data_IF_096357568282
#
_entry.id   IF_096357568282
#
_cell.length_a   1.000
_cell.length_b   1.000
_cell.length_c   1.000
_cell.angle_alpha   90.00
_cell.angle_beta   90.00
_cell.angle_gamma   90.00
#
_symmetry.space_group_name_H-M   'P 1'
#
loop_
_entity.id
_entity.type
_entity.pdbx_description
1 polymer ?
#
# COMPACT_ATOMS: atom_id res chain seq x y z
N UNK A 1 -5.36 -17.92 -11.22
CA UNK A 1 -5.74 -16.73 -11.60
C UNK A 1 -5.00 -16.03 -11.88
N UNK A 2 -4.23 -15.47 -13.26
CA UNK A 2 -3.76 -14.88 -13.64
C UNK A 2 -3.13 -13.41 -12.71
N UNK A 3 -1.93 -13.54 -12.80
CA UNK A 3 -1.56 -11.97 -12.28
C UNK A 3 -1.55 -11.13 -13.33
N UNK A 4 -1.89 -9.95 -12.85
CA UNK A 4 -1.99 -8.42 -13.69
C UNK A 4 -0.89 -8.22 -13.56
N UNK A 5 -0.20 -7.66 -14.33
CA UNK A 5 1.30 -7.24 -14.31
C UNK A 5 0.74 -4.86 -14.20
N UNK A 6 1.73 -4.95 -13.11
CA UNK A 6 1.80 -3.88 -12.10
C UNK A 6 2.48 -2.83 -12.90
N UNK A 7 2.35 -1.66 -12.57
CA UNK A 7 3.92 -0.43 -12.98
C UNK A 7 4.24 -0.55 -11.73
N UNK A 8 4.19 -1.34 -10.78
CA UNK A 8 5.67 -1.25 -9.51
C UNK A 8 6.22 -2.56 -9.94
N UNK A 9 6.16 -3.39 -11.36
CA UNK A 9 6.74 -4.52 -11.17
C UNK A 9 8.20 -4.23 -12.05
N UNK A 10 8.18 -3.42 -12.46
CA UNK A 10 9.34 -2.48 -13.30
C UNK A 10 10.76 -1.89 -11.90
N UNK A 11 9.38 -1.24 -11.34
CA UNK A 11 10.22 -0.24 -10.00
C UNK A 11 10.60 -1.27 -9.18
N UNK A 12 10.23 -2.57 -8.86
CA UNK A 12 10.72 -3.56 -7.93
C UNK A 12 11.68 -3.76 -8.71
N UNK A 13 12.08 -4.66 -9.49
CA UNK A 13 12.91 -5.51 -10.60
C UNK A 13 14.13 -4.83 -10.42
N UNK A 14 13.76 -3.31 -10.88
CA UNK A 14 15.24 -2.26 -10.57
C UNK A 14 15.94 -2.39 -9.40
N UNK A 15 14.72 -1.85 -8.13
CA UNK A 15 15.45 -1.86 -6.67
C UNK A 15 15.64 -3.39 -6.47
N UNK A 16 15.49 -4.17 -6.88
CA UNK A 16 16.28 -5.42 -6.65
C UNK A 16 17.83 -5.32 -7.13
N UNK A 17 18.00 -4.85 -8.64
CA UNK A 17 19.16 -4.92 -8.92
C UNK A 17 20.09 -3.79 -8.57
N UNK A 18 19.68 -2.85 -7.72
CA UNK A 18 20.43 -1.65 -7.30
C UNK A 18 20.43 -2.08 -5.77
N UNK A 19 19.96 -2.70 -4.73
CA UNK A 19 19.83 -2.79 -3.19
C UNK A 19 19.93 -4.38 -3.12
N UNK A 20 20.38 -4.66 -1.45
CA UNK A 20 20.53 -5.88 -1.12
C UNK A 20 19.05 -6.71 -0.74
N UNK A 21 18.01 -5.51 -0.24
CA UNK A 21 16.80 -5.83 0.34
C UNK A 21 15.52 -4.32 -0.43
N UNK A 22 14.30 -4.67 -0.27
CA UNK A 22 13.34 -3.55 -0.90
C UNK A 22 12.05 -4.07 0.34
N UNK A 23 11.82 -2.78 0.58
CA UNK A 23 10.21 -3.06 1.73
C UNK A 23 9.49 -2.34 0.92
N UNK A 24 8.67 -3.16 0.20
CA UNK A 24 6.77 -3.08 -0.46
C UNK A 24 5.84 -2.32 0.80
N UNK A 25 5.54 -0.96 0.82
CA UNK A 25 4.91 -0.46 1.89
C UNK A 25 3.76 -0.02 1.09
N UNK A 26 2.44 -0.18 1.49
CA UNK A 26 1.16 0.18 0.64
C UNK A 26 0.31 0.06 1.58
N UNK A 27 -1.39 0.77 0.84
CA UNK A 27 -2.43 0.58 2.07
C UNK A 27 -3.04 -1.19 1.90
N UNK A 28 -3.59 -1.54 2.86
CA UNK A 28 -4.01 -2.77 2.98
C UNK A 28 -4.75 -3.26 1.45
N UNK A 29 -4.93 -4.24 1.32
CA UNK A 29 -5.49 -5.30 0.07
C UNK A 29 -4.90 -4.87 -1.27
N UNK A 30 -4.16 -3.69 -1.23
CA UNK A 30 -3.55 -3.53 -2.49
C UNK A 30 -2.52 -4.36 -3.29
N UNK A 31 -2.14 -5.22 -2.84
CA UNK A 31 -1.65 -6.43 -3.03
C UNK A 31 -0.17 -6.88 -3.26
N UNK A 32 0.51 -6.68 -2.20
CA UNK A 32 1.87 -6.48 -1.65
C UNK A 32 2.06 -7.80 -1.74
N UNK A 33 1.83 -8.30 -1.05
CA UNK A 33 2.24 -10.23 -0.70
C UNK A 33 2.34 -10.40 -2.48
N UNK A 34 1.27 -10.44 -2.47
CA UNK A 34 1.06 -11.43 -3.93
C UNK A 34 2.12 -10.72 -5.40
N UNK A 35 2.44 -9.46 -5.44
CA UNK A 35 3.39 -8.71 -6.12
C UNK A 35 4.34 -9.54 -5.74
N UNK A 36 5.19 -9.62 -4.38
CA UNK A 36 6.44 -9.90 -3.68
C UNK A 36 6.64 -11.34 -4.03
N UNK A 37 5.65 -11.96 -3.98
CA UNK A 37 5.18 -13.97 -4.12
C UNK A 37 6.04 -14.31 -5.95
N UNK A 38 5.67 -12.92 -6.91
CA UNK A 38 5.98 -13.20 -7.97
C UNK A 38 7.50 -12.85 -8.52
N UNK A 39 8.65 -12.42 -7.69
CA UNK A 39 9.69 -12.13 -7.65
C UNK A 39 10.46 -13.24 -6.54
N UNK A 40 9.66 -13.34 -5.24
CA UNK A 40 10.19 -14.37 -4.53
C UNK A 40 10.76 -16.00 -4.89
N UNK A 41 11.56 -16.29 -4.47
CA UNK A 41 12.09 -17.86 -4.62
C UNK A 41 11.53 -18.66 -3.29
N UNK A 42 11.65 -17.55 -2.39
CA UNK A 42 11.31 -18.69 -0.97
C UNK A 42 10.64 -17.75 -0.02
N UNK A 43 9.39 -18.10 0.82
CA UNK A 43 9.22 -16.81 1.83
C UNK A 43 8.41 -17.24 3.12
N UNK A 44 8.42 -16.47 3.34
CA UNK A 44 8.66 -16.24 5.21
C UNK A 44 6.96 -15.71 5.55
N UNK A 45 5.99 -16.12 6.24
CA UNK A 45 4.70 -15.18 6.27
C UNK A 45 4.34 -15.04 7.80
N UNK A 46 4.77 -14.34 8.56
CA UNK A 46 4.79 -13.96 9.92
C UNK A 46 3.30 -13.87 10.34
N UNK A 47 2.24 -14.32 9.68
CA UNK A 47 0.50 -14.24 9.71
C UNK A 47 0.09 -16.11 9.12
N UNK A 48 1.28 -16.82 8.85
CA UNK A 48 0.57 -17.86 8.79
C UNK A 48 0.47 -18.64 10.32
N UNK A 49 -0.98 -18.86 10.56
CA UNK A 49 -1.26 -19.44 11.82
C UNK A 49 -0.61 -20.66 12.30
N UNK A 50 -0.06 -21.26 11.55
CA UNK A 50 0.68 -22.86 11.57
C UNK A 50 1.80 -22.88 11.95
N UNK A 51 2.39 -21.86 11.64
CA UNK A 51 3.90 -21.46 11.51
C UNK A 51 4.12 -20.34 12.34
N UNK A 52 3.21 -19.63 12.63
CA UNK A 52 3.47 -17.94 13.33
C UNK A 52 4.52 -18.02 14.70
N UNK A 53 3.81 -18.83 15.47
CA UNK A 53 5.02 -19.17 16.78
C UNK A 53 6.04 -19.52 16.63
N UNK A 54 6.42 -20.74 15.84
CA UNK A 54 7.58 -20.84 15.62
C UNK A 54 8.45 -19.79 14.65
N UNK A 55 7.82 -18.96 13.57
CA UNK A 55 8.74 -18.11 13.29
C UNK A 55 9.13 -16.89 14.12
N UNK A 56 8.25 -16.35 15.00
CA UNK A 56 8.55 -15.65 15.73
C UNK A 56 9.56 -15.94 16.73
N UNK A 57 9.42 -16.66 17.60
CA UNK A 57 10.45 -17.21 18.32
C UNK A 57 11.66 -17.30 17.87
N UNK A 58 12.27 -18.23 16.34
CA UNK A 58 13.45 -17.74 15.89
C UNK A 58 13.76 -16.64 15.90
N UNK A 59 13.03 -15.69 14.86
CA UNK A 59 12.88 -14.34 14.92
C UNK A 59 13.07 -13.65 15.67
N UNK A 60 12.80 -13.82 17.42
CA UNK A 60 13.61 -13.53 18.58
C UNK A 60 14.90 -13.68 19.12
N UNK A 61 14.95 -15.43 18.88
CA UNK A 61 16.30 -15.88 19.58
C UNK A 61 17.47 -15.38 18.22
N UNK A 62 17.22 -16.01 17.13
CA UNK A 62 18.15 -16.12 16.14
C UNK A 62 17.81 -16.29 14.52
N UNK A 63 17.44 -14.46 14.34
CA UNK A 63 16.70 -14.21 13.24
C UNK A 63 17.32 -14.50 12.37
N UNK A 64 18.98 -14.98 11.88
CA UNK A 64 19.72 -15.10 11.01
C UNK A 64 19.57 -16.38 10.14
N UNK A 65 18.74 -17.41 11.16
CA UNK A 65 18.64 -18.78 10.83
C UNK A 65 17.26 -18.46 9.89
N UNK A 66 16.56 -17.45 10.05
CA UNK A 66 15.33 -17.31 9.17
C UNK A 66 15.82 -17.12 7.47
N UNK A 67 17.00 -16.48 7.51
CA UNK A 67 17.40 -15.74 6.40
C UNK A 67 17.89 -16.54 5.56
N UNK A 68 17.82 -18.20 5.82
CA UNK A 68 18.41 -19.33 5.24
C UNK A 68 17.34 -19.51 4.12
N UNK A 69 17.45 -19.92 3.30
CA UNK A 69 16.57 -20.59 2.10
C UNK A 69 17.16 -19.72 0.25
N UNK A 70 16.10 -19.89 -0.63
CA UNK A 70 16.08 -19.02 -1.79
C UNK A 70 16.12 -18.07 -2.06
N UNK A 71 17.14 -16.91 -2.87
CA UNK A 71 16.88 -15.84 -3.16
C UNK A 71 16.40 -15.13 -4.08
N UNK A 72 15.73 -14.44 -4.27
CA UNK A 72 14.84 -13.30 -3.62
C UNK A 72 14.45 -14.26 -2.20
N UNK A 73 14.09 -13.87 -1.01
CA UNK A 73 13.64 -14.33 -0.23
C UNK A 73 12.37 -13.18 0.52
N UNK A 74 11.09 -13.55 0.24
CA UNK A 74 10.26 -12.93 1.10
C UNK A 74 9.75 -12.88 2.10
N UNK A 75 10.24 -11.82 3.22
CA UNK A 75 9.37 -11.86 4.60
C UNK A 75 7.98 -10.99 4.59
N UNK A 76 7.29 -11.84 4.53
CA UNK A 76 5.81 -11.01 4.48
C UNK A 76 5.34 -10.69 6.04
N UNK A 77 4.75 -9.27 6.25
CA UNK A 77 4.22 -8.34 7.17
C UNK A 77 5.76 -8.33 7.99
N UNK A 78 6.99 -8.02 8.01
CA UNK A 78 7.81 -7.72 8.70
C UNK A 78 7.83 -7.42 9.57
N UNK A 79 7.30 -6.44 9.84
CA UNK A 79 6.52 -5.54 11.41
C UNK A 79 6.28 -6.67 12.61
N UNK A 80 5.96 -7.81 12.06
CA UNK A 80 5.24 -8.67 13.19
C UNK A 80 6.68 -9.59 13.71
N UNK A 81 7.99 -9.47 12.98
CA UNK A 81 9.05 -9.82 13.34
C UNK A 81 10.03 -8.22 13.27
N UNK A 82 9.94 -7.76 14.23
CA UNK A 82 11.06 -5.98 14.27
C UNK A 82 12.83 -6.47 13.61
N UNK A 83 12.72 -7.78 14.78
CA UNK A 83 14.33 -8.16 14.61
C UNK A 83 15.25 -8.51 12.99
N UNK A 84 14.33 -8.97 12.77
CA UNK A 84 14.43 -9.24 10.64
C UNK A 84 15.35 -8.19 10.38
N UNK A 85 14.55 -7.49 10.73
CA UNK A 85 15.23 -6.23 9.72
C UNK A 85 16.77 -5.48 10.10
N UNK A 86 17.01 -5.88 11.38
CA UNK A 86 18.38 -5.63 11.81
C UNK A 86 19.35 -6.72 10.98
N UNK A 87 18.98 -8.17 11.30
CA UNK A 87 19.80 -9.40 10.42
C UNK A 87 19.73 -9.42 9.34
N UNK A 88 18.72 -8.87 8.46
CA UNK A 88 19.06 -8.80 6.65
C UNK A 88 19.47 -7.83 6.82
N UNK A 89 19.96 -5.97 7.63
CA UNK A 89 20.77 -5.17 7.09
C UNK A 89 22.21 -5.85 6.87
N UNK A 90 22.61 -6.66 8.17
CA UNK A 90 23.94 -7.32 8.64
C UNK A 90 24.26 -8.25 7.68
N UNK A 91 23.63 -9.13 7.37
CA UNK A 91 23.53 -9.97 6.13
C UNK A 91 23.87 -9.50 4.33
N UNK A 92 22.72 -8.31 4.39
CA UNK A 92 23.59 -7.50 3.16
C UNK A 92 24.84 -6.64 3.38
N UNK A 93 25.08 -6.65 4.61
CA UNK A 93 26.52 -6.05 4.77
C UNK A 93 27.48 -6.75 4.97
N UNK A 94 27.48 -7.68 4.79
CA UNK A 94 28.21 -8.64 5.12
C UNK A 94 28.63 -9.59 3.59
N UNK A 95 27.29 -9.53 3.15
CA UNK A 95 27.40 -10.43 1.34
C UNK A 95 27.87 -9.43 0.45
N UNK A 96 27.40 -8.34 0.63
CA UNK A 96 27.87 -7.71 -0.43
C UNK A 96 26.85 -7.54 -1.78
N UNK A 97 25.62 -8.34 -1.53
CA UNK A 97 25.10 -8.87 -2.50
C UNK A 97 23.99 -8.11 -2.72
N UNK A 98 22.79 -7.90 -4.09
CA UNK A 98 22.31 -7.32 -4.37
C UNK A 98 20.52 -8.19 -4.28
N UNK A 99 19.92 -8.08 -4.58
CA UNK A 99 18.67 -8.40 -4.96
C UNK A 99 18.51 -9.65 -3.79
N UNK A 100 18.49 -9.75 -2.42
CA UNK A 100 18.32 -10.71 -1.59
C UNK A 100 17.37 -11.10 -0.78
N UNK A 101 16.43 -9.82 -0.64
CA UNK A 101 15.39 -9.89 0.17
C UNK A 101 14.10 -9.09 -0.31
N UNK A 102 13.23 -9.05 -0.12
CA UNK A 102 11.99 -8.26 -0.35
C UNK A 102 11.16 -8.70 1.56
N UNK A 103 10.59 -7.50 1.65
CA UNK A 103 9.55 -7.58 2.71
C UNK A 103 8.45 -6.63 2.42
N UNK A 104 7.68 -7.12 2.52
CA UNK A 104 5.96 -5.93 2.71
C UNK A 104 5.76 -6.08 3.77
N UNK A 105 5.12 -5.04 4.24
CA UNK A 105 4.48 -4.74 5.24
C UNK A 105 3.04 -3.57 5.13
N UNK A 106 1.99 -3.50 6.36
CA UNK A 106 1.50 -2.24 6.25
C UNK A 106 2.20 -1.20 6.24
N UNK A 107 1.26 0.24 5.76
CA UNK A 107 1.45 1.24 6.00
C UNK A 107 2.35 1.96 6.77
N UNK A 108 2.89 1.85 7.89
CA UNK A 108 3.49 1.89 9.62
C UNK A 108 4.80 1.50 9.54
N UNK A 109 4.80 0.48 8.72
CA UNK A 109 5.82 -0.57 8.70
C UNK A 109 7.06 -0.11 8.77
N UNK A 110 8.30 0.14 8.96
CA UNK A 110 9.27 0.98 8.71
C UNK A 110 9.25 2.31 9.61
N UNK A 111 8.54 3.01 9.76
CA UNK A 111 8.61 4.43 10.31
C UNK A 111 9.73 4.42 11.42
N UNK A 112 8.99 3.11 12.79
CA UNK A 112 9.88 2.89 13.61
C UNK A 112 11.24 1.51 14.08
N UNK A 113 11.69 1.71 12.94
CA UNK A 113 13.24 0.83 12.51
C UNK A 113 14.12 1.87 13.29
N UNK A 114 14.82 1.36 14.24
CA UNK A 114 15.94 1.02 15.36
C UNK A 114 16.78 2.00 14.46
N UNK A 115 17.31 1.34 13.02
CA UNK A 115 17.62 1.76 12.04
C UNK A 115 17.71 2.11 10.48
N UNK A 116 17.67 3.44 9.79
CA UNK A 116 17.63 3.50 8.41
C UNK A 116 17.65 2.18 7.49
N UNK A 117 18.32 1.54 7.55
CA UNK A 117 18.66 0.52 6.42
C UNK A 117 19.32 1.39 5.14
N UNK A 118 19.54 2.47 5.34
CA UNK A 118 20.12 3.30 4.23
C UNK A 118 20.87 2.61 3.51
N UNK A 119 20.90 2.96 2.16
CA UNK A 119 21.85 1.80 0.96
C UNK A 119 21.71 0.53 0.87
N UNK A 120 21.07 -0.07 1.59
CA UNK A 120 21.09 -1.56 2.17
C UNK A 120 19.61 -2.11 1.72
N UNK A 121 18.08 -1.50 2.14
CA UNK A 121 17.12 -1.63 2.32
C UNK A 121 16.11 -0.49 1.43
N UNK A 122 16.09 -0.44 0.14
CA UNK A 122 15.27 0.48 -0.27
C UNK A 122 13.93 0.36 -0.36
N UNK A 123 13.14 1.46 0.08
CA UNK A 123 11.63 1.38 0.15
C UNK A 123 11.35 1.79 -1.17
N UNK A 124 9.89 1.03 -1.53
CA UNK A 124 8.97 1.36 -2.46
C UNK A 124 7.23 1.00 -2.23
N UNK A 125 6.54 2.21 -2.52
CA UNK A 125 5.24 2.39 -2.31
C UNK A 125 4.48 2.22 -3.29
N UNK A 126 3.65 1.17 -3.00
CA UNK A 126 2.56 0.11 -3.80
C UNK A 126 1.03 0.68 -3.66
N UNK A 127 0.42 1.20 -4.78
CA UNK A 127 -0.80 1.91 -4.62
C UNK A 127 -1.63 1.04 -5.52
N UNK A 128 -3.29 0.55 -4.91
CA UNK A 128 -4.51 0.04 -5.11
C UNK A 128 -3.85 0.62 -7.35
N UNK A 129 -4.72 -0.43 -7.74
CA UNK A 129 -4.33 -0.65 -9.64
C UNK A 129 -5.20 0.54 -10.29
N UNK A 130 -4.19 1.35 -10.92
CA UNK A 130 -5.09 2.18 -11.84
C UNK A 130 -5.86 1.61 -12.66
N UNK A 131 -6.16 2.69 -13.54
CA UNK A 131 -7.35 1.79 -14.49
C UNK A 131 -6.40 1.30 -15.81
N UNK A 132 -5.38 1.71 -16.16
CA UNK A 132 -4.25 0.90 -16.95
C UNK A 132 -3.87 -0.52 -16.44
N UNK A 133 -3.83 -0.53 -15.14
CA UNK A 133 -3.26 -1.91 -14.59
C UNK A 133 -4.55 -2.96 -14.68
N UNK A 134 -5.29 -2.66 -14.28
CA UNK A 134 -6.95 -2.86 -14.28
C UNK A 134 -7.37 -3.36 -15.55
N UNK A 135 -6.80 -2.57 -17.27
CA UNK A 135 -6.68 -2.78 -18.35
C UNK A 135 -8.47 -2.15 -18.91
N UNK A 136 -8.68 -1.32 -18.18
CA UNK A 136 -9.63 -0.49 -18.37
C UNK A 136 -9.39 1.11 -19.01
N UNK A 137 -8.32 1.24 -18.81
CA UNK A 137 -7.11 2.32 -19.74
C UNK A 137 -6.90 1.73 -21.21
N UNK A 138 -7.23 2.42 -22.18
CA UNK A 138 -6.26 1.79 -23.69
C UNK A 138 -4.77 2.20 -23.58
N UNK A 139 -4.34 3.21 -22.78
CA UNK A 139 -3.15 3.71 -22.38
C UNK A 139 -2.17 4.30 -23.57
N UNK A 140 -2.92 5.02 -24.30
CA UNK A 140 -2.91 5.85 -25.43
C UNK A 140 -2.10 7.14 -25.30
N UNK A 141 -2.85 7.59 -23.93
CA UNK A 141 -2.34 9.04 -23.26
C UNK A 141 -0.85 8.45 -22.49
N UNK A 142 -0.16 8.81 -22.85
CA UNK A 142 0.95 8.74 -21.58
C UNK A 142 1.58 10.07 -21.01
N UNK A 143 1.47 10.77 -19.73
CA UNK A 143 2.15 11.61 -19.58
C UNK A 143 3.88 11.80 -19.83
N UNK A 144 4.63 10.77 -19.97
CA UNK A 144 5.79 11.07 -20.46
C UNK A 144 5.82 11.07 -21.81
N UNK A 145 5.11 10.62 -22.61
CA UNK A 145 5.24 10.68 -24.51
C UNK A 145 4.34 12.17 -24.46
N UNK A 146 3.78 12.92 -23.29
CA UNK A 146 3.23 14.43 -23.76
C UNK A 146 4.68 15.46 -23.74
N UNK A 147 5.64 14.83 -22.17
CA UNK A 147 6.67 15.73 -22.28
C UNK A 147 7.46 15.75 -23.63
N UNK A 148 7.96 14.22 -24.17
CA UNK A 148 8.88 13.57 -24.82
C UNK A 148 8.76 14.24 -26.20
N UNK A 149 7.18 14.20 -26.88
CA UNK A 149 7.05 14.46 -27.88
C UNK A 149 5.21 15.25 -27.74
N UNK A 150 5.50 16.51 -27.84
CA UNK A 150 4.09 17.20 -27.55
C UNK A 150 3.43 17.21 -28.73
N UNK A 151 3.81 17.31 -29.62
CA UNK A 151 3.68 17.77 -31.15
C UNK A 151 2.59 15.98 -31.67
N UNK A 152 3.49 15.31 -30.72
CA UNK A 152 2.94 13.68 -31.58
C UNK A 152 1.40 12.78 -30.98
N UNK A 153 0.42 14.55 -30.14
CA UNK A 153 -0.42 14.80 -29.61
C UNK A 153 -1.51 14.66 -30.92
N UNK A 154 -2.74 13.47 -30.73
CA UNK A 154 -3.84 13.63 -31.73
C UNK A 154 -4.99 13.33 -30.83
N UNK A 155 -6.42 13.43 -31.30
CA UNK A 155 -7.25 13.45 -30.79
C UNK A 155 -7.26 11.80 -30.33
N UNK A 156 -7.28 11.61 -29.00
CA UNK A 156 -7.54 10.46 -28.31
C UNK A 156 -9.01 9.84 -27.66
N UNK A 157 -9.39 8.95 -27.89
CA UNK A 157 -10.59 7.93 -27.21
C UNK A 157 -10.15 7.34 -26.15
N UNK A 158 -11.60 7.65 -25.22
CA UNK A 158 -11.77 6.46 -24.42
C UNK A 158 -13.16 5.37 -25.01
N UNK A 159 -12.85 4.04 -24.07
CA UNK A 159 -14.05 3.15 -24.10
C UNK A 159 -14.92 3.41 -23.75
N UNK A 160 -14.22 3.75 -22.17
CA UNK A 160 -15.53 3.83 -21.21
C UNK A 160 -16.40 4.95 -20.82
N UNK A 161 -17.45 4.89 -21.02
CA UNK A 161 -18.64 5.91 -20.28
C UNK A 161 -18.49 6.78 -19.18
N UNK A 162 -18.97 7.64 -19.04
CA UNK A 162 -19.23 8.11 -17.95
C UNK A 162 -19.32 7.03 -16.61
N UNK A 163 -20.62 6.69 -16.60
CA UNK A 163 -21.00 5.14 -15.69
C UNK A 163 -19.72 4.50 -15.51
N UNK A 164 -19.11 4.34 -16.59
CA UNK A 164 -18.09 2.99 -16.00
C UNK A 164 -17.17 3.63 -14.92
N UNK A 165 -16.57 5.24 -15.59
CA UNK A 165 -15.82 5.96 -14.66
C UNK A 165 -16.45 6.07 -12.87
N UNK A 166 -18.05 6.47 -12.99
CA UNK A 166 -18.40 6.91 -11.65
C UNK A 166 -18.01 5.09 -11.00
N UNK A 167 -18.40 3.89 -11.65
CA UNK A 167 -18.69 2.59 -11.19
C UNK A 167 -17.66 2.27 -10.75
N UNK A 168 -16.15 2.84 -11.73
CA UNK A 168 -14.60 2.42 -11.23
C UNK A 168 -13.72 3.40 -9.94
N UNK A 169 -14.58 4.20 -9.93
CA UNK A 169 -14.32 5.70 -8.41
C UNK A 169 -14.82 4.47 -7.46
N UNK A 170 -16.25 4.69 -7.35
CA UNK A 170 -16.73 3.67 -6.61
C UNK A 170 -16.50 2.57 -6.18
N UNK A 171 -15.99 1.31 -7.17
CA UNK A 171 -15.23 0.12 -6.33
C UNK A 171 -13.81 0.19 -6.03
N UNK A 172 -13.12 1.32 -6.12
CA UNK A 172 -11.62 1.68 -6.56
C UNK A 172 -10.88 0.51 -7.45
N UNK A 173 -9.70 0.75 -6.82
CA UNK A 173 -8.46 -0.39 -7.87
C UNK A 173 -7.91 -1.33 -6.91
N UNK A 174 -8.94 -1.40 -6.16
CA UNK A 174 -8.33 -2.42 -4.94
C UNK A 174 -8.57 -4.34 -5.67
N UNK A 175 -7.13 -5.12 -5.91
CA UNK A 175 -7.60 -6.28 -6.71
C UNK A 175 -8.58 -7.05 -6.11
N UNK A 176 -8.88 -7.29 -5.27
CA UNK A 176 -10.00 -8.43 -5.32
C UNK A 176 -11.66 -7.94 -5.99
N UNK A 177 -11.60 -6.14 -6.28
CA UNK A 177 -12.86 -6.01 -6.51
C UNK A 177 -12.91 -6.21 -8.03
N UNK A 178 -11.41 -6.23 -8.60
CA UNK A 178 -11.56 -6.62 -10.21
C UNK A 178 -11.61 -7.83 -11.05
N UNK A 179 -11.83 -8.36 -10.30
CA UNK A 179 -12.05 -10.05 -9.91
C UNK A 179 -13.70 -9.71 -10.42
N UNK A 180 -13.67 -11.12 -11.63
CA UNK A 180 -14.82 -11.65 -12.47
C UNK A 180 -15.72 -11.60 -11.45
N UNK A 181 -16.32 -10.55 -10.86
CA UNK A 181 -17.81 -10.95 -9.88
C UNK A 181 -18.81 -9.42 -10.14
N UNK A 182 -20.32 -10.05 -10.12
CA UNK A 182 -21.11 -9.11 -10.26
C UNK A 182 -21.02 -7.79 -9.59
N UNK A 183 -21.47 -6.60 -10.51
CA UNK A 183 -21.15 -5.56 -9.90
C UNK A 183 -21.09 -4.72 -8.41
N UNK A 184 -22.85 -4.87 -8.21
CA UNK A 184 -22.71 -5.08 -6.77
C UNK A 184 -21.75 -5.80 -5.67
N UNK A 185 -21.13 -7.40 -5.85
CA UNK A 185 -20.23 -7.25 -5.07
C UNK A 185 -18.71 -6.93 -4.71
N UNK A 186 -18.46 -6.28 -6.51
CA UNK A 186 -17.44 -5.49 -6.21
C UNK A 186 -17.51 -4.42 -5.37
N UNK A 187 -18.77 -3.83 -5.53
CA UNK A 187 -19.13 -2.62 -4.76
C UNK A 187 -19.05 -3.01 -3.23
N UNK A 188 -19.22 -3.99 -2.75
CA UNK A 188 -19.84 -4.64 -1.32
C UNK A 188 -18.40 -4.27 -1.09
N UNK A 189 -17.50 -4.98 -1.62
CA UNK A 189 -15.54 -5.01 -0.88
C UNK A 189 -15.29 -3.66 -0.74
N UNK A 190 -15.56 -3.01 -1.76
CA UNK A 190 -15.15 -1.49 -1.36
C UNK A 190 -16.08 -0.63 -0.02
N UNK A 191 -17.39 -1.03 0.18
CA UNK A 191 -17.32 -0.50 1.20
C UNK A 191 -17.33 -1.16 2.36
N UNK A 192 -17.07 -2.39 2.80
CA UNK A 192 -16.83 -3.17 3.47
C UNK A 192 -15.30 -2.49 3.97
N UNK A 193 -14.26 -2.21 3.22
CA UNK A 193 -12.74 -1.83 3.46
C UNK A 193 -12.87 -0.73 3.96
N UNK A 194 -13.99 0.56 3.28
CA UNK A 194 -14.02 1.65 3.56
C UNK A 194 -14.48 1.26 5.59
N UNK A 195 -15.39 0.59 5.96
CA UNK A 195 -16.29 0.56 6.84
C UNK A 195 -15.00 -0.33 8.37
N UNK A 196 -13.83 -1.15 7.37
CA UNK A 196 -12.86 -2.04 8.43
C UNK A 196 -11.89 -0.84 8.85
N UNK A 197 -11.84 0.38 7.69
CA UNK A 197 -10.53 0.95 7.91
C UNK A 197 -11.31 2.76 8.55
N UNK A 198 -12.58 2.79 8.77
CA UNK A 198 -12.96 4.11 9.58
C UNK A 198 -13.58 3.38 11.09
N UNK A 199 -13.67 1.96 11.59
CA UNK A 199 -14.08 1.27 12.71
C UNK A 199 -12.37 0.64 13.21
N UNK A 200 -11.87 -0.37 12.46
CA UNK A 200 -10.87 -1.13 13.28
C UNK A 200 -9.14 -0.15 12.67
N UNK A 201 -8.79 -0.03 11.57
CA UNK A 201 -7.56 0.06 11.24
C UNK A 201 -6.90 1.34 11.73
N UNK A 202 -7.81 2.42 11.52
CA UNK A 202 -7.36 3.61 12.15
C UNK A 202 -7.12 3.74 13.35
N UNK A 203 -7.68 2.87 14.36
CA UNK A 203 -7.61 2.48 15.73
C UNK A 203 -6.32 1.89 16.06
N UNK A 204 -6.08 1.07 14.79
CA UNK A 204 -4.61 -0.03 15.46
C UNK A 204 -3.53 0.94 15.43
N UNK A 205 -3.25 2.15 14.63
CA UNK A 205 -2.49 2.53 14.03
C UNK A 205 -1.00 2.54 15.13
N UNK A 206 -1.94 3.53 16.14
CA UNK A 206 -1.47 3.57 17.20
C UNK A 206 -2.32 3.58 18.49
N UNK A 207 -2.59 2.30 18.84
CA UNK A 207 -3.80 1.31 19.78
C UNK A 207 -4.46 2.65 20.66
N UNK A 208 -4.62 3.82 19.77
CA UNK A 208 -5.69 4.92 20.41
C UNK A 208 -7.02 4.36 20.06
N UNK A 209 -7.83 4.00 20.84
CA UNK A 209 -9.41 4.17 20.10
C UNK A 209 -10.25 5.31 19.86
N UNK A 210 -10.57 4.99 18.51
CA UNK A 210 -11.01 6.54 17.87
C UNK A 210 -12.57 5.94 17.01
N UNK A 211 -13.38 7.29 17.19
CA UNK A 211 -14.74 7.35 16.81
C UNK A 211 -15.17 6.74 15.75
N UNK A 212 -15.82 5.40 14.76
CA UNK A 212 -15.55 5.18 13.80
C UNK A 212 -16.55 6.47 12.78
N UNK A 213 -17.61 7.15 13.15
CA UNK A 213 -18.20 8.30 12.96
C UNK A 213 -17.65 9.50 12.51
N UNK A 214 -16.97 9.92 13.40
CA UNK A 214 -15.77 10.89 12.99
C UNK A 214 -14.88 10.52 11.59
N UNK A 215 -14.55 9.31 11.76
CA UNK A 215 -13.76 8.69 10.66
C UNK A 215 -14.49 9.05 9.86
N UNK A 216 -15.48 8.43 9.42
CA UNK A 216 -16.44 8.61 8.21
C UNK A 216 -16.66 10.16 7.79
N UNK A 217 -17.08 10.93 8.70
CA UNK A 217 -17.32 11.96 8.35
C UNK A 217 -15.98 12.88 7.77
N UNK A 218 -15.15 12.59 7.83
CA UNK A 218 -13.94 13.27 7.73
C UNK A 218 -13.36 12.77 6.79
N UNK A 219 -13.49 11.13 6.34
CA UNK A 219 -13.14 10.69 4.83
C UNK A 219 -14.10 11.23 3.57
N UNK A 220 -15.53 11.52 4.49
CA UNK A 220 -16.54 11.83 3.36
C UNK A 220 -16.17 13.65 3.17
N UNK A 221 -15.60 14.13 3.75
CA UNK A 221 -15.32 15.65 3.96
C UNK A 221 -14.30 15.75 2.61
N UNK A 222 -13.33 14.86 2.63
CA UNK A 222 -11.93 14.81 2.14
C UNK A 222 -12.40 14.72 0.58
N UNK A 223 -13.09 13.30 0.81
CA UNK A 223 -13.72 12.82 -0.53
C UNK A 223 -14.58 13.92 -1.60
N UNK A 224 -14.89 14.50 -0.64
CA UNK A 224 -15.76 15.59 -1.30
C UNK A 224 -15.58 17.03 -2.11
N UNK A 225 -13.93 17.08 -1.07
CA UNK A 225 -12.56 17.87 -2.15
C UNK A 225 -12.12 17.70 -2.31
N UNK A 226 -11.95 16.79 -2.69
CA UNK A 226 -10.77 15.97 -4.11
C UNK A 226 -10.79 16.79 -5.07
N UNK A 227 -9.60 17.02 -5.67
CA UNK A 227 -9.36 17.39 -6.92
C UNK A 227 -10.25 18.84 -6.99
N UNK A 228 -10.38 19.85 -5.96
CA UNK A 228 -10.50 21.10 -5.39
C UNK A 228 -9.70 22.22 -4.90
N UNK A 229 -9.45 23.15 -4.90
CA UNK A 229 -8.84 24.39 -4.48
C UNK A 229 -9.01 24.25 -2.60
N UNK A 230 -9.85 23.25 -2.17
CA UNK A 230 -10.31 23.35 -0.67
C UNK A 230 -8.87 22.90 0.24
N UNK A 231 -8.32 24.12 1.03
CA UNK A 231 -7.62 23.55 2.33
C UNK A 231 -7.79 22.63 3.02
N UNK A 232 -6.63 22.35 4.19
CA UNK A 232 -6.88 21.92 5.13
C UNK A 232 -8.10 22.52 6.14
N UNK A 233 -8.46 23.76 6.15
CA UNK A 233 -8.92 24.47 6.95
C UNK A 233 -10.57 24.31 6.72
N UNK A 234 -10.96 24.48 5.02
CA UNK A 234 -12.26 24.48 4.81
C UNK A 234 -12.53 22.86 5.03
N UNK A 235 -11.94 21.75 4.76
CA UNK A 235 -12.12 20.23 5.45
C UNK A 235 -12.47 20.17 6.56
N UNK A 236 -11.56 21.04 7.64
CA UNK A 236 -12.06 21.46 8.99
C UNK A 236 -13.45 21.68 9.63
N UNK A 237 -13.61 22.59 8.63
CA UNK A 237 -14.99 23.79 9.10
C UNK A 237 -16.28 22.70 8.45
N UNK A 238 -16.28 21.85 7.17
CA UNK A 238 -17.09 21.05 7.27
C UNK A 238 -17.19 19.71 7.89
N UNK A 239 -16.54 19.35 8.34
CA UNK A 239 -16.64 18.00 9.40
C UNK A 239 -16.93 18.41 10.83
N UNK A 240 -16.31 20.19 11.11
CA UNK A 240 -16.99 20.81 12.47
C UNK A 240 -18.18 20.72 12.68
N UNK A 241 -18.76 21.28 11.47
CA UNK A 241 -20.16 21.74 11.23
C UNK A 241 -21.24 20.29 11.50
N UNK A 242 -20.71 19.37 11.67
CA UNK A 242 -21.32 17.86 11.63
C UNK A 242 -21.33 16.92 12.95
N UNK A 243 -19.90 17.39 13.10
CA UNK A 243 -19.11 17.01 14.50
C UNK A 243 -18.70 17.39 15.48
N UNK A 244 -19.02 17.25 16.66
CA UNK A 244 -18.17 18.04 17.51
C UNK A 244 -17.44 17.36 17.94
N UNK A 245 -15.83 17.70 17.46
CA UNK A 245 -14.24 17.33 17.43
C UNK A 245 -13.47 18.27 17.40
N UNK A 246 -12.45 18.49 18.22
CA UNK A 246 -11.64 19.62 18.31
C UNK A 246 -10.81 19.29 17.01
N UNK A 247 -9.98 20.70 16.76
CA UNK A 247 -9.06 21.16 15.84
C UNK A 247 -7.89 19.82 16.12
N UNK A 248 -7.45 19.40 16.89
CA UNK A 248 -6.41 18.54 17.63
C UNK A 248 -6.75 17.20 17.03
N UNK A 249 -7.60 16.49 17.94
CA UNK A 249 -8.66 15.55 17.46
C UNK A 249 -8.48 15.11 15.99
N UNK A 250 -9.23 16.21 15.01
CA UNK A 250 -9.09 16.03 13.37
C UNK A 250 -7.80 15.70 13.19
N UNK A 251 -6.88 16.39 13.35
CA UNK A 251 -5.25 16.60 13.01
C UNK A 251 -4.54 14.69 12.93
N UNK A 252 -5.12 14.32 14.42
CA UNK A 252 -4.74 13.19 14.85
C UNK A 252 -5.19 11.90 13.93
N UNK A 253 -6.42 12.35 13.08
CA UNK A 253 -7.32 11.70 12.53
C UNK A 253 -6.22 11.60 11.12
N UNK A 254 -6.34 12.72 10.39
CA UNK A 254 -5.63 12.86 9.58
C UNK A 254 -4.15 12.13 9.14
N UNK A 255 -3.13 12.57 10.53
CA UNK A 255 -2.15 11.75 10.35
C UNK A 255 -2.48 10.11 10.04
N UNK A 256 -3.46 9.54 11.15
CA UNK A 256 -3.56 8.19 11.23
C UNK A 256 -4.08 7.65 9.44
N UNK A 257 -4.99 8.61 8.89
CA UNK A 257 -5.17 8.33 7.69
C UNK A 257 -4.09 8.31 6.73
N UNK A 258 -3.33 9.56 6.48
CA UNK A 258 -1.79 8.81 6.10
C UNK A 258 -0.48 8.23 5.79
N UNK A 259 -0.74 7.74 7.59
CA UNK A 259 0.01 6.45 8.30
C UNK A 259 -1.05 5.43 7.47
N UNK A 260 -2.34 5.10 7.10
CA UNK A 260 -2.50 4.04 6.44
C UNK A 260 -2.53 4.43 5.12
N UNK A 261 -2.15 5.19 4.21
CA UNK A 261 -1.72 5.38 3.10
C UNK A 261 -3.19 5.54 2.66
N UNK A 262 -4.22 6.21 3.11
CA UNK A 262 -5.29 6.26 2.63
C UNK A 262 -5.72 7.48 1.75
N UNK A 263 -5.12 8.49 2.30
CA UNK A 263 -5.09 10.01 2.30
C UNK A 263 -3.75 10.18 1.75
N UNK A 264 -3.06 11.18 0.79
CA UNK A 264 -1.96 11.36 0.24
C UNK A 264 -2.07 12.83 0.04
N UNK A 265 -0.90 13.64 0.20
CA UNK A 265 -1.47 14.95 0.07
C UNK A 265 0.41 15.01 -0.81
#
# INVERSE_FOLDING_TARGET
>A
MDYLKRIADEQLRLKMEAFGAVLITGPKGCGKTTKAKQQAKSYIEFQDEDERENYLLIANTHPSDLLKGLKPRLFDEWQDAPKIWGAIRKDVDDSGEVGQYILTGSSSAGMDTPHTGTLRISRMQMYPMSLYESKESNGEVSLLRLFEHPDSFTTCKSDMSIDDIKFAICRGGWPASLRGRADKAKLAIAKDLFGQTCSIDISKIDNVKRNANWAKTILKSYARNLCTLADAKTILADVTATCDISKQTYYDYINGFEKLLIIDD
#
